data_IF_964859815322
#
_entry.id   IF_964859815322
#
_cell.length_a   1.000
_cell.length_b   1.000
_cell.length_c   1.000
_cell.angle_alpha   90.00
_cell.angle_beta   90.00
_cell.angle_gamma   90.00
#
_symmetry.space_group_name_H-M   'P 1'
#
loop_
_entity.id
_entity.type
_entity.pdbx_description
1 polymer ?
#
# COMPACT_ATOMS: atom_id res chain seq x y z
N UNK A 1 0.74 -14.17 -3.80
CA UNK A 1 -0.74 -15.07 -3.61
C UNK A 1 -1.14 -14.45 -2.25
N UNK A 2 -1.49 -13.12 -2.51
CA UNK A 2 -1.69 -11.85 -1.52
C UNK A 2 -3.11 -12.56 -0.42
N UNK A 3 -3.70 -13.62 -0.78
CA UNK A 3 -4.70 -13.83 -0.02
C UNK A 3 -4.59 -14.21 1.99
N UNK A 4 -3.33 -14.95 1.53
CA UNK A 4 -2.84 -15.48 3.10
C UNK A 4 -2.49 -14.11 3.86
N UNK A 5 -1.25 -13.52 3.23
CA UNK A 5 -1.06 -12.20 3.94
C UNK A 5 -2.08 -10.96 4.81
N UNK A 6 -2.97 -11.26 4.11
CA UNK A 6 -4.28 -10.01 4.52
C UNK A 6 -4.50 -10.51 6.01
N UNK A 7 -5.14 -11.40 5.99
CA UNK A 7 -5.60 -12.61 6.52
C UNK A 7 -5.17 -12.50 8.42
N UNK A 8 -3.66 -12.36 8.24
CA UNK A 8 -2.74 -12.17 8.76
C UNK A 8 -2.26 -11.03 9.09
N UNK A 9 -2.27 -9.97 8.77
CA UNK A 9 -2.69 -8.21 8.81
C UNK A 9 -3.64 -7.76 9.63
N UNK A 10 -4.89 -8.65 9.55
CA UNK A 10 -6.29 -7.91 9.74
C UNK A 10 -6.12 -8.66 10.89
N UNK A 11 -6.19 -10.11 11.21
CA UNK A 11 -5.76 -10.89 12.60
C UNK A 11 -4.78 -10.31 13.49
N UNK A 12 -3.53 -9.80 13.13
CA UNK A 12 -2.54 -8.75 14.15
C UNK A 12 -3.18 -7.36 14.32
N UNK A 13 -4.21 -6.97 14.09
CA UNK A 13 -5.21 -5.92 13.82
C UNK A 13 -4.24 -4.55 13.52
N UNK A 14 -2.95 -4.71 12.65
CA UNK A 14 -2.41 -3.92 11.80
C UNK A 14 -3.25 -3.23 10.89
N UNK A 15 -4.01 -3.86 10.25
CA UNK A 15 -5.45 -3.27 8.86
C UNK A 15 -6.42 -3.62 9.20
N UNK A 16 -7.78 -2.24 8.74
CA UNK A 16 -8.76 -2.66 9.14
C UNK A 16 -9.38 -3.60 8.12
N UNK A 17 -10.77 -4.55 8.41
CA UNK A 17 -11.11 -4.84 6.74
C UNK A 17 -11.29 -3.87 5.78
N UNK A 18 -11.38 -2.51 6.49
CA UNK A 18 -11.45 -1.28 5.34
C UNK A 18 -10.30 -1.14 4.54
N UNK A 19 -9.24 -1.29 5.04
CA UNK A 19 -7.98 -1.17 4.48
C UNK A 19 -7.04 -2.21 3.13
N UNK A 20 -8.23 -4.03 3.59
CA UNK A 20 -7.70 -4.26 2.98
C UNK A 20 -7.98 -3.90 0.83
N UNK A 21 -6.96 -3.91 0.49
CA UNK A 21 -6.61 -3.50 -1.08
C UNK A 21 -6.89 -5.07 -1.39
N UNK A 22 -7.40 -5.12 -2.49
CA UNK A 22 -7.91 -6.62 -2.86
C UNK A 22 -7.52 -6.72 -4.52
N UNK A 23 -7.13 -5.28 -4.76
CA UNK A 23 -6.94 -5.02 -6.09
C UNK A 23 -6.14 -3.71 -6.51
N UNK A 24 -5.75 -3.89 -7.89
CA UNK A 24 -5.07 -2.40 -8.34
C UNK A 24 -5.14 -1.59 -8.16
N UNK A 25 -6.83 -1.45 -8.70
CA UNK A 25 -7.76 -0.04 -8.39
C UNK A 25 -7.86 0.50 -6.71
N UNK A 26 -7.86 -0.24 -5.87
CA UNK A 26 -7.67 0.07 -4.58
C UNK A 26 -6.23 0.59 -3.85
N UNK A 27 -5.23 0.37 -4.68
CA UNK A 27 -4.01 0.73 -3.98
C UNK A 27 -4.43 2.58 -4.93
N UNK A 28 -4.90 2.58 -5.94
CA UNK A 28 -4.76 3.58 -6.77
C UNK A 28 -5.83 4.84 -5.54
N UNK A 29 -7.00 4.54 -5.67
CA UNK A 29 -7.88 5.09 -4.21
C UNK A 29 -7.49 5.33 -2.77
N UNK A 30 -7.16 4.22 -2.49
CA UNK A 30 -6.27 4.11 -0.95
C UNK A 30 -5.20 5.27 -1.41
N UNK A 31 -4.35 5.54 -1.80
CA UNK A 31 -3.38 6.81 -2.10
C UNK A 31 -3.87 7.96 -2.61
N UNK A 32 -4.95 8.04 -3.43
CA UNK A 32 -6.02 9.43 -3.96
C UNK A 32 -6.82 10.17 -2.17
N UNK A 33 -7.17 8.85 -1.55
CA UNK A 33 -7.74 9.19 -0.24
C UNK A 33 -6.99 10.08 0.75
N UNK A 34 -5.90 9.08 0.39
CA UNK A 34 -4.76 9.80 1.42
C UNK A 34 -3.84 11.04 1.02
N UNK A 35 -4.84 11.59 -0.23
CA UNK A 35 -4.69 13.04 -0.77
C UNK A 35 -3.30 12.96 -1.27
N UNK A 36 -2.61 11.96 -1.85
CA UNK A 36 -1.64 11.31 -3.06
C UNK A 36 -2.14 12.05 -4.07
N UNK A 37 -1.24 12.90 -5.47
CA UNK A 37 -1.88 13.35 -6.27
C UNK A 37 -1.94 11.85 -7.16
N UNK A 38 -3.14 11.85 -8.14
CA UNK A 38 -3.27 10.83 -9.37
C UNK A 38 -2.39 10.41 -10.10
N UNK A 39 -1.24 11.40 -10.40
CA UNK A 39 -0.01 10.73 -11.15
C UNK A 39 0.76 10.18 -10.23
N UNK A 40 0.89 10.37 -9.39
CA UNK A 40 1.94 9.75 -8.51
C UNK A 40 1.66 8.43 -8.05
N UNK A 41 0.19 8.55 -7.49
CA UNK A 41 -0.97 7.26 -6.69
C UNK A 41 -1.03 6.44 -8.39
N UNK A 42 -0.86 6.74 -9.64
CA UNK A 42 -0.90 5.73 -11.09
C UNK A 42 0.46 5.18 -10.95
N UNK A 43 1.55 6.28 -10.60
CA UNK A 43 2.94 5.53 -11.03
C UNK A 43 3.49 4.51 -9.31
N UNK A 44 2.66 4.77 -8.64
CA UNK A 44 2.97 3.31 -7.59
C UNK A 44 2.16 2.18 -7.56
N UNK A 45 0.76 2.45 -8.15
CA UNK A 45 -0.45 1.32 -8.56
C UNK A 45 0.39 0.23 -9.99
N UNK A 46 1.22 0.79 -10.70
CA UNK A 46 1.87 0.60 -12.00
C UNK A 46 2.93 -0.13 -11.82
N UNK A 47 3.91 0.06 -11.00
CA UNK A 47 4.90 -0.80 -10.50
C UNK A 47 4.54 -1.71 -9.97
N UNK A 48 3.47 -2.14 -8.82
CA UNK A 48 3.22 -2.86 -8.12
C UNK A 48 2.20 -3.82 -8.84
N UNK A 49 1.69 -3.48 -10.00
CA UNK A 49 1.00 -4.12 -11.04
C UNK A 49 2.29 -4.61 -11.97
N UNK A 50 3.24 -3.74 -12.23
CA UNK A 50 4.63 -4.47 -12.93
C UNK A 50 5.17 -5.65 -12.27
N UNK A 51 4.95 -6.60 -10.90
CA UNK A 51 5.66 -6.88 -10.09
C UNK A 51 7.20 -6.35 -9.54
N UNK A 52 7.12 -5.08 -9.79
CA UNK A 52 8.68 -4.35 -9.08
C UNK A 52 8.36 -3.67 -8.18
N UNK A 53 7.49 -4.04 -7.22
CA UNK A 53 6.88 -3.63 -6.08
C UNK A 53 6.95 -1.85 -5.96
N UNK A 54 7.64 -1.40 -4.68
CA UNK A 54 7.56 -0.56 -3.99
C UNK A 54 9.16 -0.02 -4.11
N UNK A 55 9.89 0.96 -4.82
CA UNK A 55 11.04 1.40 -4.83
C UNK A 55 11.23 2.51 -3.15
N UNK A 56 12.65 2.94 -2.95
CA UNK A 56 12.37 3.60 -1.91
C UNK A 56 11.42 5.08 -2.24
N UNK A 57 11.88 5.12 -3.43
CA UNK A 57 11.13 6.62 -3.51
C UNK A 57 9.51 6.96 -3.50
N UNK A 58 8.86 5.41 -3.74
CA UNK A 58 7.34 5.30 -3.69
C UNK A 58 7.02 5.36 -2.12
N UNK A 59 8.64 4.81 -1.09
CA UNK A 59 8.59 4.49 0.08
C UNK A 59 8.41 5.99 0.87
N UNK A 60 9.25 6.55 0.12
CA UNK A 60 9.44 8.33 0.75
C UNK A 60 8.23 8.89 0.51
N UNK A 61 7.69 8.84 -0.72
CA UNK A 61 6.60 9.74 -0.95
C UNK A 61 5.11 9.25 0.07
N UNK A 62 5.32 8.27 0.27
CA UNK A 62 4.28 7.48 0.72
C UNK A 62 4.43 8.01 2.11
N UNK A 63 5.70 7.70 3.03
CA UNK A 63 6.24 8.31 4.18
C UNK A 63 6.02 9.82 4.72
N UNK A 64 6.48 10.79 3.51
CA UNK A 64 6.61 12.13 3.83
C UNK A 64 5.00 12.51 3.48
N UNK A 65 4.35 11.96 3.15
CA UNK A 65 2.48 12.44 2.92
C UNK A 65 1.80 12.01 4.15
N UNK A 66 2.38 10.80 4.48
CA UNK A 66 1.83 9.83 5.34
C UNK A 66 2.76 9.92 6.89
N UNK A 67 2.92 10.57 7.15
CA UNK A 67 3.72 10.99 8.01
C UNK A 67 2.77 10.63 9.26
N UNK A 68 1.52 10.19 9.65
CA UNK A 68 0.91 9.46 10.31
C UNK A 68 1.25 7.74 10.36
N UNK A 69 1.37 7.45 8.99
CA UNK A 69 1.51 6.25 8.91
C UNK A 69 2.55 4.99 9.20
N UNK A 70 3.77 5.72 8.81
CA UNK A 70 5.54 5.43 9.33
C UNK A 70 5.14 4.78 11.11
N UNK A 71 4.36 5.41 11.83
CA UNK A 71 4.20 5.20 12.92
C UNK A 71 3.11 3.96 13.59
N UNK A 72 2.23 3.83 12.44
CA UNK A 72 0.80 3.15 12.23
C UNK A 72 0.79 1.35 11.65
N UNK A 73 1.80 2.20 10.37
CA UNK A 73 1.64 0.30 9.46
C UNK A 73 3.13 0.45 9.55
N UNK A 74 3.31 -0.79 9.62
CA UNK A 74 4.92 -1.66 10.01
C UNK A 74 5.67 -1.56 8.44
N UNK A 75 6.60 -2.19 8.26
CA UNK A 75 7.80 -2.48 7.11
C UNK A 75 6.76 -3.45 6.20
N UNK A 76 6.27 -4.33 7.01
CA UNK A 76 5.17 -5.80 6.51
C UNK A 76 3.99 -4.86 6.16
N UNK A 77 3.73 -4.12 6.00
CA UNK A 77 2.13 -3.99 5.31
C UNK A 77 2.97 -3.13 4.04
N UNK A 78 3.90 -2.49 3.46
CA UNK A 78 4.62 -2.10 2.56
C UNK A 78 5.45 -3.14 1.38
N UNK A 79 5.58 -4.28 2.48
CA UNK A 79 6.48 -5.31 1.83
C UNK A 79 4.86 -6.46 1.53
N UNK A 80 3.87 -6.25 1.96
CA UNK A 80 2.50 -6.71 1.51
C UNK A 80 2.20 -5.95 -0.08
N UNK A 81 1.99 -4.84 0.68
CA UNK A 81 1.88 -4.19 -0.66
C UNK A 81 2.45 -4.57 -2.05
N UNK A 82 3.39 -4.40 -1.55
CA UNK A 82 4.63 -5.17 -3.05
C UNK A 82 4.41 -6.33 -4.16
N UNK A 83 3.57 -7.22 -3.18
CA UNK A 83 3.10 -8.55 -3.57
C UNK A 83 1.53 -8.40 -4.33
N UNK A 84 1.02 -7.18 -4.35
CA UNK A 84 -0.17 -7.25 -5.22
C UNK A 84 0.05 -7.88 -6.66
N UNK A 85 0.44 -8.50 -7.04
CA UNK A 85 0.56 -9.17 -8.45
C UNK A 85 -0.45 -9.21 -9.04
#
# INVERSE_FOLDING_TARGET
MWYRNQGELIESGLIGLSDCIASRDDIMLYLMNKTMPKNDAYRIMESVRKGKGLNDEHKRMMAVRLAYYIVYYPDEYFEALSEVG
#
